data_IF_979847404599
#
_entry.id   IF_979847404599
#
_cell.length_a   1.000
_cell.length_b   1.000
_cell.length_c   1.000
_cell.angle_alpha   90.00
_cell.angle_beta   90.00
_cell.angle_gamma   90.00
#
_symmetry.space_group_name_H-M   'P 1'
#
loop_
_entity.id
_entity.type
_entity.pdbx_description
1 polymer ?
#
# COMPACT_ATOMS: atom_id res chain seq x y z
N UNK A 1 -17.56 -42.14 -14.08
CA UNK A 1 -17.85 -40.99 -14.32
C UNK A 1 -16.19 -40.03 -14.13
N UNK A 2 -15.91 -39.15 -15.34
CA UNK A 2 -14.83 -38.45 -15.10
C UNK A 2 -13.99 -37.72 -14.21
N UNK A 3 -15.28 -37.03 -13.17
CA UNK A 3 -15.51 -36.00 -12.34
C UNK A 3 -15.24 -36.54 -11.36
N UNK A 4 -16.01 -37.62 -10.62
CA UNK A 4 -15.64 -37.64 -9.44
C UNK A 4 -14.08 -38.77 -9.25
N UNK A 5 -13.69 -39.16 -10.47
CA UNK A 5 -11.67 -39.51 -10.51
C UNK A 5 -11.02 -38.11 -10.24
N UNK A 6 -11.20 -37.43 -11.41
CA UNK A 6 -10.80 -35.87 -10.72
C UNK A 6 -10.87 -35.54 -9.36
N UNK A 7 -12.59 -35.45 -8.90
CA UNK A 7 -11.89 -34.85 -7.04
C UNK A 7 -11.21 -35.47 -6.32
N UNK A 8 -11.52 -36.81 -6.46
CA UNK A 8 -10.64 -38.04 -5.83
C UNK A 8 -9.49 -37.68 -5.46
N UNK A 9 -8.62 -37.28 -6.87
CA UNK A 9 -7.37 -37.06 -6.65
C UNK A 9 -6.90 -35.48 -6.23
N UNK A 10 -7.82 -34.71 -6.63
CA UNK A 10 -7.65 -33.33 -6.68
C UNK A 10 -7.95 -32.04 -5.08
N UNK A 11 -8.92 -32.92 -4.34
CA UNK A 11 -9.85 -32.66 -3.65
C UNK A 11 -8.64 -32.35 -2.33
N UNK A 12 -7.57 -32.80 -1.86
CA UNK A 12 -6.94 -32.72 -0.78
C UNK A 12 -5.86 -31.64 -0.93
N UNK A 13 -5.47 -31.36 -2.23
CA UNK A 13 -4.60 -30.00 -3.00
C UNK A 13 -4.94 -28.34 -2.36
N UNK A 14 -3.89 -28.06 -1.59
CA UNK A 14 -4.11 -26.93 -1.01
C UNK A 14 -4.92 -25.61 -2.27
N UNK A 15 -4.08 -25.79 -3.27
CA UNK A 15 -4.78 -25.07 -4.45
C UNK A 15 -6.00 -24.82 -5.02
N UNK A 16 -6.05 -25.99 -4.61
CA UNK A 16 -7.82 -26.79 -4.95
C UNK A 16 -8.86 -26.09 -4.02
N UNK A 17 -8.25 -26.45 -2.54
CA UNK A 17 -9.15 -25.84 -1.69
C UNK A 17 -8.98 -24.90 -1.04
N UNK A 18 -7.99 -23.80 -1.40
CA UNK A 18 -7.81 -22.16 -1.85
C UNK A 18 -8.92 -21.74 -2.98
N UNK A 19 -8.92 -21.99 -3.92
CA UNK A 19 -9.95 -22.02 -5.04
C UNK A 19 -11.22 -22.01 -4.59
N UNK A 20 -11.33 -23.17 -4.61
CA UNK A 20 -13.08 -23.68 -4.22
C UNK A 20 -13.35 -22.58 -2.82
N UNK A 21 -12.58 -22.10 -1.53
CA UNK A 21 -13.18 -21.91 -0.41
C UNK A 21 -13.72 -20.24 -1.01
N UNK A 22 -12.27 -19.82 -1.82
CA UNK A 22 -12.64 -18.43 -1.84
C UNK A 22 -13.40 -18.01 -3.09
N UNK A 23 -13.70 -18.81 -4.41
CA UNK A 23 -14.67 -18.04 -5.21
C UNK A 23 -15.88 -18.56 -5.22
N UNK A 24 -16.60 -19.76 -4.36
CA UNK A 24 -17.95 -20.52 -4.10
C UNK A 24 -18.25 -20.24 -2.81
N UNK A 25 -17.51 -20.36 -1.70
CA UNK A 25 -18.11 -20.62 -0.45
C UNK A 25 -18.12 -19.38 0.65
N UNK A 26 -16.93 -18.90 0.13
CA UNK A 26 -16.92 -17.47 1.08
C UNK A 26 -18.19 -16.43 0.32
N UNK A 27 -17.77 -16.38 -0.54
CA UNK A 27 -18.67 -15.30 -0.91
C UNK A 27 -20.30 -15.58 -0.81
N UNK A 28 -21.15 -17.26 -1.03
CA UNK A 28 -22.22 -17.00 -0.33
C UNK A 28 -22.45 -17.51 0.82
N UNK A 29 -21.32 -17.87 1.72
CA UNK A 29 -21.21 -17.89 3.56
C UNK A 29 -20.93 -16.45 4.14
N UNK A 30 -20.14 -15.51 3.55
CA UNK A 30 -19.49 -14.94 4.43
C UNK A 30 -20.10 -13.21 4.44
N UNK A 31 -21.49 -13.07 3.44
CA UNK A 31 -21.92 -12.11 3.23
C UNK A 31 -23.10 -11.86 4.65
N UNK A 32 -23.83 -12.68 5.06
CA UNK A 32 -24.67 -12.40 5.97
C UNK A 32 -24.57 -13.88 7.39
N UNK A 33 -23.74 -13.70 8.19
CA UNK A 33 -23.66 -14.21 8.99
C UNK A 33 -24.56 -13.68 10.97
N UNK A 34 -24.83 -14.88 11.31
CA UNK A 34 -25.62 -14.62 13.03
C UNK A 34 -24.28 -14.07 13.34
N UNK A 35 -23.30 -14.58 13.58
CA UNK A 35 -21.90 -13.82 14.50
C UNK A 35 -20.85 -13.46 13.37
N UNK A 36 -20.61 -12.23 13.34
CA UNK A 36 -19.14 -12.32 12.28
C UNK A 36 -17.96 -12.38 13.93
N UNK A 37 -16.73 -13.05 12.98
CA UNK A 37 -15.54 -12.61 13.78
C UNK A 37 -15.71 -10.87 13.86
N UNK A 38 -15.34 -10.50 14.58
CA UNK A 38 -15.00 -9.05 14.60
C UNK A 38 -13.41 -8.54 15.33
N UNK A 39 -12.56 -8.06 15.09
CA UNK A 39 -11.34 -7.92 15.80
C UNK A 39 -10.72 -6.45 15.68
N UNK A 40 -10.86 -5.79 16.52
CA UNK A 40 -10.39 -4.46 16.36
C UNK A 40 -8.95 -4.17 16.86
N UNK A 41 -8.30 -2.83 16.91
CA UNK A 41 -6.81 -2.84 17.09
C UNK A 41 -6.64 -3.04 18.59
N UNK A 42 -7.42 -2.87 19.45
CA UNK A 42 -6.93 -3.62 20.77
C UNK A 42 -7.05 -5.34 21.29
N UNK A 43 -7.85 -5.85 20.09
CA UNK A 43 -7.55 -7.57 19.71
C UNK A 43 -6.48 -7.93 19.31
N UNK A 44 -5.44 -7.30 18.62
CA UNK A 44 -4.54 -7.23 18.17
C UNK A 44 -3.17 -7.16 18.75
N UNK A 45 -3.80 -5.87 19.27
CA UNK A 45 -2.34 -5.55 20.30
C UNK A 45 -2.21 -6.20 21.60
N UNK A 46 -3.43 -6.87 21.89
CA UNK A 46 -3.73 -7.33 23.44
C UNK A 46 -3.24 -8.46 23.61
N UNK A 47 -3.12 -9.09 24.70
CA UNK A 47 -3.14 -10.29 24.66
C UNK A 47 -3.39 -11.93 24.48
N UNK A 48 -5.10 -11.44 23.90
CA UNK A 48 -5.94 -12.59 23.48
C UNK A 48 -5.19 -13.25 22.08
N UNK A 49 -4.45 -12.56 21.24
CA UNK A 49 -3.78 -13.51 19.87
C UNK A 49 -2.54 -13.72 19.93
N UNK A 50 -1.83 -12.75 20.33
CA UNK A 50 -0.15 -12.68 19.92
C UNK A 50 0.27 -12.67 21.42
N UNK A 51 1.14 -13.24 21.73
CA UNK A 51 1.97 -12.87 23.33
C UNK A 51 2.97 -12.41 23.18
N UNK A 52 3.94 -11.91 21.45
CA UNK A 52 5.30 -10.83 21.07
C UNK A 52 4.60 -10.62 20.85
N UNK A 53 4.80 -8.78 20.42
CA UNK A 53 4.55 -7.83 19.90
C UNK A 53 5.69 -7.00 19.40
N UNK A 54 6.03 -6.74 18.32
CA UNK A 54 7.23 -6.41 17.48
C UNK A 54 7.48 -4.73 17.34
N UNK A 55 5.95 -3.73 17.26
CA UNK A 55 5.82 -2.55 17.34
C UNK A 55 4.49 -2.30 17.15
N UNK A 56 3.96 -1.14 16.58
CA UNK A 56 2.86 -0.60 16.52
C UNK A 56 2.97 0.76 15.45
N UNK A 57 2.80 0.74 14.18
CA UNK A 57 3.02 1.53 13.04
C UNK A 57 1.48 2.11 13.18
N UNK A 58 1.47 3.51 13.48
CA UNK A 58 -0.08 4.12 13.26
C UNK A 58 0.00 5.89 13.58
N UNK A 59 -0.88 6.61 12.79
CA UNK A 59 -1.21 7.90 13.11
C UNK A 59 -0.73 8.55 14.90
N UNK A 60 0.17 9.61 14.55
CA UNK A 60 0.30 9.47 16.16
C UNK A 60 -0.94 10.05 16.92
N UNK A 61 -1.13 8.65 17.43
CA UNK A 61 -2.33 8.94 18.64
C UNK A 61 -1.74 8.07 19.73
N UNK A 62 -1.56 8.50 20.85
CA UNK A 62 -1.65 8.06 22.35
C UNK A 62 -2.44 6.99 22.74
N UNK A 63 -3.20 6.63 21.76
CA UNK A 63 -4.42 5.36 21.84
C UNK A 63 -3.78 3.99 21.04
N UNK A 64 -2.81 3.90 21.86
CA UNK A 64 -2.37 2.61 21.95
C UNK A 64 -2.95 1.17 23.07
N UNK A 65 -3.16 0.07 22.76
CA UNK A 65 -3.52 -1.04 23.46
C UNK A 65 -2.31 -0.81 24.66
N UNK A 66 -3.23 -0.66 26.08
CA UNK A 66 -3.03 -0.82 27.30
C UNK A 66 -1.65 -2.11 27.39
N UNK A 67 -1.48 -2.77 27.02
CA UNK A 67 -0.57 -4.07 26.55
C UNK A 67 0.93 -3.44 25.98
N UNK A 68 0.61 -2.57 25.11
CA UNK A 68 1.82 -1.96 24.71
C UNK A 68 2.31 -0.88 25.49
N UNK A 69 1.75 -0.74 26.70
CA UNK A 69 2.06 0.56 27.44
C UNK A 69 1.92 2.26 26.90
N UNK A 70 3.04 3.09 26.97
CA UNK A 70 2.99 4.35 26.69
C UNK A 70 3.55 4.41 25.36
N UNK A 71 3.32 5.29 24.24
CA UNK A 71 3.77 5.52 23.25
C UNK A 71 5.16 6.57 23.48
N UNK A 72 6.29 6.10 23.19
CA UNK A 72 7.49 6.42 23.20
C UNK A 72 7.73 7.78 22.19
N UNK A 73 7.38 8.95 21.53
CA UNK A 73 7.64 9.85 20.96
C UNK A 73 9.23 10.24 20.49
N UNK A 74 9.48 10.21 19.64
CA UNK A 74 10.71 10.76 19.26
C UNK A 74 10.94 12.14 19.51
N UNK A 75 11.70 12.41 20.56
CA UNK A 75 11.72 14.19 20.60
C UNK A 75 12.36 15.02 19.17
N UNK A 76 11.80 15.99 18.66
CA UNK A 76 11.62 16.82 17.98
C UNK A 76 11.52 16.15 16.42
N UNK A 77 10.66 14.94 16.25
CA UNK A 77 10.47 14.46 14.77
C UNK A 77 9.35 15.13 14.19
N UNK A 78 8.89 15.63 15.08
CA UNK A 78 7.31 16.46 14.66
C UNK A 78 7.77 17.64 13.95
N UNK A 79 8.82 18.98 14.82
CA UNK A 79 9.62 19.52 14.62
C UNK A 79 10.18 19.87 13.45
N UNK A 80 11.08 18.63 13.04
CA UNK A 80 11.73 18.19 12.17
C UNK A 80 10.79 18.42 10.69
N UNK A 81 9.88 17.43 10.67
CA UNK A 81 9.08 17.54 10.07
C UNK A 81 8.00 18.76 9.02
N UNK A 82 7.86 20.01 10.40
CA UNK A 82 7.29 21.15 10.42
C UNK A 82 8.35 21.81 9.68
N UNK A 83 9.70 21.73 10.16
CA UNK A 83 10.78 22.53 9.47
C UNK A 83 10.72 22.36 7.94
N UNK A 84 11.07 21.02 7.91
CA UNK A 84 11.36 20.66 5.85
C UNK A 84 10.00 21.46 5.20
N UNK A 85 9.04 21.33 6.28
CA UNK A 85 7.71 21.81 5.58
C UNK A 85 7.40 22.98 5.08
N UNK A 86 8.48 23.61 5.87
CA UNK A 86 7.97 25.29 5.70
C UNK A 86 9.12 26.12 5.66
N UNK A 87 10.17 25.08 5.34
CA UNK A 87 11.60 25.68 4.48
C UNK A 87 11.22 26.44 3.38
N UNK A 88 11.35 27.42 3.22
CA UNK A 88 11.09 28.57 1.97
C UNK A 88 12.38 28.18 1.07
N UNK A 89 13.01 27.88 1.40
CA UNK A 89 14.32 27.16 0.28
C UNK A 89 14.52 25.61 -0.05
N UNK A 90 14.04 24.91 0.52
CA UNK A 90 13.65 23.32 0.49
C UNK A 90 11.97 23.66 -0.29
N UNK A 91 12.33 23.28 -1.82
CA UNK A 91 11.12 23.26 -2.84
C UNK A 91 10.27 22.39 -2.01
N UNK A 92 9.83 22.17 -0.89
CA UNK A 92 9.77 20.50 -0.49
C UNK A 92 7.41 21.26 -0.81
N UNK A 93 7.20 22.13 -0.67
CA UNK A 93 5.82 22.13 -0.89
C UNK A 93 5.34 22.55 -2.19
N UNK A 94 6.04 22.59 -3.18
CA UNK A 94 4.82 22.50 -4.24
C UNK A 94 3.75 21.51 -4.30
N UNK A 95 2.96 22.24 -4.74
CA UNK A 95 1.58 21.70 -4.84
C UNK A 95 1.18 21.85 -6.73
N UNK A 96 0.69 20.81 -7.31
CA UNK A 96 0.54 21.25 -8.56
C UNK A 96 -1.51 21.02 -9.01
N UNK A 97 -2.12 21.37 -9.31
CA UNK A 97 -3.37 21.35 -10.19
C UNK A 97 -3.47 20.25 -10.76
N UNK A 98 -3.51 18.93 -11.18
CA UNK A 98 -3.97 18.38 -12.23
C UNK A 98 -5.47 18.88 -13.33
N UNK A 99 -5.19 19.07 -14.34
CA UNK A 99 -6.65 19.22 -15.37
C UNK A 99 -7.61 18.10 -14.40
N UNK A 100 -9.13 18.40 -14.85
CA UNK A 100 -10.10 17.90 -14.68
C UNK A 100 -10.32 16.47 -15.44
N UNK A 101 -9.59 16.31 -16.58
CA UNK A 101 -9.39 15.17 -17.82
C UNK A 101 -8.25 14.32 -17.19
N UNK A 102 -7.48 14.28 -15.97
CA UNK A 102 -5.77 13.43 -16.50
C UNK A 102 -6.45 12.27 -16.38
N UNK A 103 -5.20 12.08 -16.45
CA UNK A 103 -5.20 10.80 -16.55
C UNK A 103 -4.07 9.75 -16.01
N UNK A 104 -3.89 8.87 -15.30
CA UNK A 104 -2.54 8.12 -15.17
C UNK A 104 -1.28 8.39 -15.99
N UNK A 105 -1.19 8.45 -17.25
CA UNK A 105 -0.20 8.57 -18.35
C UNK A 105 -0.52 9.89 -18.57
N UNK A 106 -1.12 10.69 -18.52
CA UNK A 106 -0.55 12.22 -18.45
C UNK A 106 0.11 12.83 -16.85
N UNK A 107 -0.26 12.10 -15.78
CA UNK A 107 0.40 12.42 -14.99
C UNK A 107 1.69 12.15 -14.39
N UNK A 108 1.93 10.69 -15.49
CA UNK A 108 3.61 10.16 -15.59
C UNK A 108 4.29 11.30 -16.65
N UNK A 109 3.87 11.81 -17.63
CA UNK A 109 4.10 12.05 -18.38
C UNK A 109 4.55 13.86 -17.79
N UNK A 110 3.88 14.49 -16.82
CA UNK A 110 3.99 15.81 -16.50
C UNK A 110 5.14 15.71 -15.18
N UNK A 111 5.15 14.28 -14.45
CA UNK A 111 5.92 14.37 -13.34
C UNK A 111 7.77 14.03 -14.22
N UNK A 112 7.74 13.07 -15.28
CA UNK A 112 8.81 12.78 -16.25
C UNK A 112 9.21 13.60 -17.36
N UNK A 113 8.99 14.35 -17.40
CA UNK A 113 9.29 15.69 -18.36
C UNK A 113 9.36 17.16 -17.54
N UNK A 114 9.53 16.78 -16.66
CA UNK A 114 9.48 17.92 -15.54
C UNK A 114 10.87 18.32 -15.82
N UNK A 115 11.11 19.75 -15.93
CA UNK A 115 12.83 20.35 -15.98
C UNK A 115 13.06 20.98 -14.88
N UNK A 116 12.02 21.62 -14.01
CA UNK A 116 12.66 22.46 -12.79
C UNK A 116 11.13 22.27 -11.99
N UNK A 117 11.45 21.28 -10.71
CA UNK A 117 12.97 20.59 -10.55
C UNK A 117 12.66 19.55 -11.07
N UNK A 118 13.69 18.64 -11.76
CA UNK A 118 13.85 17.47 -12.12
C UNK A 118 13.45 16.86 -10.60
N UNK A 119 12.59 16.02 -11.04
CA UNK A 119 12.07 14.52 -10.07
C UNK A 119 13.16 13.28 -9.88
N UNK A 120 13.75 12.70 -9.23
CA UNK A 120 14.45 12.00 -9.14
C UNK A 120 13.79 10.62 -7.98
N UNK A 121 12.62 10.26 -7.83
CA UNK A 121 11.76 9.84 -7.09
C UNK A 121 10.45 10.14 -6.66
N UNK A 122 9.45 9.11 -7.46
CA UNK A 122 8.00 8.67 -7.22
C UNK A 122 7.75 7.81 -5.89
N UNK A 123 6.83 9.19 -5.51
CA UNK A 123 6.23 8.17 -4.08
C UNK A 123 4.92 8.33 -4.20
N UNK A 124 3.87 7.18 -4.62
CA UNK A 124 2.03 7.19 -4.63
C UNK A 124 1.75 6.79 -3.38
N UNK A 125 1.62 7.64 -2.69
CA UNK A 125 0.68 6.70 -1.12
C UNK A 125 -0.57 6.98 -1.48
N UNK A 126 -0.90 7.80 -2.15
CA UNK A 126 -2.43 8.25 -2.34
C UNK A 126 -3.36 7.36 -3.03
N UNK A 127 -2.32 6.31 -3.80
CA UNK A 127 -3.09 5.27 -4.94
C UNK A 127 -3.57 5.96 -6.36
N UNK A 128 -2.89 7.05 -6.89
CA UNK A 128 -3.39 7.62 -7.48
C UNK A 128 -3.06 6.80 -9.34
N UNK A 129 -2.05 6.12 -9.22
CA UNK A 129 -1.47 5.45 -10.33
C UNK A 129 -1.78 4.12 -10.00
N UNK A 130 -3.07 4.27 -10.60
CA UNK A 130 -4.14 2.42 -10.46
C UNK A 130 -3.77 2.35 -12.11
N UNK A 131 -4.08 0.78 -11.97
CA UNK A 131 -4.42 0.01 -13.32
C UNK A 131 -2.72 -0.35 -14.00
N UNK A 132 -1.60 -0.01 -13.56
CA UNK A 132 -0.18 -0.16 -13.69
C UNK A 132 0.23 -0.81 -12.68
N UNK A 133 1.25 -1.60 -13.32
CA UNK A 133 1.97 -2.15 -11.82
C UNK A 133 3.28 -1.38 -11.41
N UNK A 134 3.89 -1.34 -11.13
CA UNK A 134 5.26 -0.56 -10.39
C UNK A 134 6.46 -0.89 -11.76
N UNK A 135 6.42 -2.19 -12.29
CA UNK A 135 7.14 -1.95 -13.59
C UNK A 135 6.70 -1.53 -14.72
N UNK A 136 5.21 -1.09 -14.96
CA UNK A 136 5.07 -0.35 -16.49
C UNK A 136 5.00 0.83 -15.95
N UNK A 137 5.15 1.25 -14.54
CA UNK A 137 5.18 2.73 -14.22
C UNK A 137 6.73 2.68 -14.97
N UNK A 138 7.54 2.17 -14.22
CA UNK A 138 9.13 2.32 -14.68
C UNK A 138 9.09 2.45 -16.13
N UNK A 139 9.27 1.08 -16.92
CA UNK A 139 8.99 1.22 -18.14
C UNK A 139 8.21 2.30 -19.36
N UNK A 140 7.22 2.58 -18.74
CA UNK A 140 6.17 3.89 -19.11
C UNK A 140 7.46 6.00 -19.08
N UNK A 141 7.83 5.65 -17.80
CA UNK A 141 8.57 6.46 -17.27
C UNK A 141 10.16 6.83 -18.26
N UNK A 142 10.55 5.61 -18.70
CA UNK A 142 11.97 5.64 -19.34
C UNK A 142 11.64 5.76 -20.65
N UNK A 143 10.50 5.33 -21.26
CA UNK A 143 9.80 5.22 -22.74
C UNK A 143 9.77 6.68 -22.78
N UNK A 144 8.61 7.63 -22.04
CA UNK A 144 8.41 8.76 -22.40
C UNK A 144 8.28 10.00 -21.77
N UNK A 145 9.33 9.65 -20.87
CA UNK A 145 9.74 10.59 -19.95
C UNK A 145 11.83 10.07 -19.18
N UNK A 146 11.94 10.72 -18.55
CA UNK A 146 12.83 11.12 -17.71
C UNK A 146 14.19 11.35 -18.74
N UNK A 147 14.40 12.30 -19.75
CA UNK A 147 15.55 12.12 -20.72
C UNK A 147 16.70 12.61 -20.16
N UNK A 148 17.11 12.51 -19.34
CA UNK A 148 18.41 12.70 -18.37
C UNK A 148 18.73 11.43 -17.22
N UNK A 149 18.09 10.41 -17.65
CA UNK A 149 18.17 9.21 -16.94
C UNK A 149 18.34 8.20 -17.84
N UNK A 150 19.74 7.25 -17.52
CA UNK A 150 19.17 5.53 -18.38
C UNK A 150 18.84 4.71 -17.55
N UNK A 151 18.19 4.85 -16.54
CA UNK A 151 17.21 3.38 -15.47
C UNK A 151 16.71 4.21 -14.69
N UNK A 152 15.41 3.02 -14.30
CA UNK A 152 14.90 3.40 -13.21
C UNK A 152 14.49 2.42 -12.84
N UNK A 153 14.70 2.46 -10.96
CA UNK A 153 14.84 1.26 -9.84
C UNK A 153 13.34 1.45 -9.43
N UNK A 154 12.56 0.34 -9.45
CA UNK A 154 11.42 0.28 -8.82
C UNK A 154 11.32 -0.62 -7.76
N UNK A 155 10.38 -0.95 -6.54
CA UNK A 155 10.10 -1.08 -5.52
C UNK A 155 8.78 -2.06 -5.77
N UNK A 156 8.77 -3.47 -5.80
CA UNK A 156 7.51 -4.12 -5.32
C UNK A 156 7.71 -5.54 -4.10
N UNK A 157 6.27 -6.07 -3.64
CA UNK A 157 6.36 -6.76 -3.14
C UNK A 157 7.09 -8.05 -3.73
N UNK A 158 8.05 -8.66 -2.56
CA UNK A 158 8.95 -10.23 -3.26
C UNK A 158 7.72 -11.23 -3.38
#
# INVERSE_FOLDING_TARGET
>A
DMMGVLFRLLRHLPQVIEYYLDQYIFPETMEHQPSKLAANGQDVGGDMLFKTKLGFSGTPSDLVPVELGRCQFEMGNTAMMLHYLTDPQARVALYRLLPADWSVRSLLETVGNSNDPVYNALIDVGALVTGMSNLEVAQYLLTNGLPNMDGVVYLDSK
#
